data_IF_488525660081
#
_entry.id   IF_488525660081
#
_cell.length_a   1.000
_cell.length_b   1.000
_cell.length_c   1.000
_cell.angle_alpha   90.00
_cell.angle_beta   90.00
_cell.angle_gamma   90.00
#
_symmetry.space_group_name_H-M   'P 1'
#
loop_
_entity.id
_entity.type
_entity.pdbx_description
1 polymer ?
#
# COMPACT_ATOMS: atom_id res chain seq x y z
N UNK A 1 -22.68 -2.72 1.85
CA UNK A 1 -22.18 -4.21 2.75
C UNK A 1 -23.66 -5.11 3.19
N UNK A 2 -24.11 -6.45 2.46
CA UNK A 2 -25.22 -7.02 3.42
C UNK A 2 -24.41 -7.15 4.64
N UNK A 3 -25.80 -7.49 5.25
CA UNK A 3 -25.41 -8.29 6.65
C UNK A 3 -24.33 -9.33 6.73
N UNK A 4 -24.14 -10.60 6.06
CA UNK A 4 -23.32 -11.18 5.81
C UNK A 4 -21.96 -10.95 5.64
N UNK A 5 -21.62 -9.63 4.71
CA UNK A 5 -20.69 -9.26 4.56
C UNK A 5 -19.81 -8.54 5.10
N UNK A 6 -20.80 -7.49 6.18
CA UNK A 6 -19.80 -7.21 7.62
C UNK A 6 -19.70 -8.01 8.35
N UNK A 7 -20.45 -9.44 8.67
CA UNK A 7 -19.64 -10.23 9.74
C UNK A 7 -18.70 -10.53 9.14
N UNK A 8 -18.60 -11.34 8.04
CA UNK A 8 -17.51 -11.83 7.69
C UNK A 8 -15.94 -10.85 7.37
N UNK A 9 -16.09 -10.00 7.30
CA UNK A 9 -15.13 -8.60 7.45
C UNK A 9 -15.10 -8.44 8.51
N UNK A 10 -15.99 -8.44 9.61
CA UNK A 10 -15.66 -8.03 11.04
C UNK A 10 -14.92 -8.96 11.53
N UNK A 11 -15.14 -10.52 11.37
CA UNK A 11 -13.79 -11.59 11.57
C UNK A 11 -12.73 -11.75 11.10
N UNK A 12 -12.98 -11.11 9.89
CA UNK A 12 -11.28 -10.65 9.08
C UNK A 12 -10.65 -9.90 10.09
N UNK A 13 -10.91 -8.92 10.61
CA UNK A 13 -10.49 -7.76 11.37
C UNK A 13 -10.36 -8.45 12.48
N UNK A 14 -10.72 -8.83 13.27
CA UNK A 14 -10.84 -9.76 14.55
C UNK A 14 -9.69 -10.36 14.51
N UNK A 15 -9.28 -11.34 13.16
CA UNK A 15 -8.18 -12.23 13.38
C UNK A 15 -7.09 -11.73 13.17
N UNK A 16 -7.13 -10.51 11.76
CA UNK A 16 -5.62 -9.78 11.76
C UNK A 16 -5.53 -9.15 12.93
N UNK A 17 -6.16 -8.07 13.77
CA UNK A 17 -5.55 -8.13 14.77
C UNK A 17 -5.21 -9.20 16.19
N UNK A 18 -5.56 -9.95 16.15
CA UNK A 18 -5.06 -11.43 16.95
C UNK A 18 -3.68 -11.42 16.09
N UNK A 19 -3.58 -11.69 15.06
CA UNK A 19 -2.37 -11.87 14.42
C UNK A 19 -1.60 -11.09 14.34
N UNK A 20 -1.62 -9.74 14.50
CA UNK A 20 -0.36 -8.48 13.80
C UNK A 20 -0.69 -7.75 15.15
N UNK A 21 -0.86 -7.79 16.74
CA UNK A 21 -1.49 -6.99 17.73
C UNK A 21 -2.32 -5.53 16.54
N UNK A 22 -2.16 -5.28 15.40
CA UNK A 22 -2.77 -3.47 14.99
C UNK A 22 -3.79 -3.26 16.02
N UNK A 23 -4.06 -1.78 15.95
CA UNK A 23 -5.11 -1.46 16.86
C UNK A 23 -6.51 -1.54 15.40
N UNK A 24 -7.50 -1.74 15.66
CA UNK A 24 -8.89 -1.62 15.15
C UNK A 24 -10.06 -1.30 15.89
N UNK A 25 -10.86 0.10 15.19
CA UNK A 25 -12.11 0.35 15.58
C UNK A 25 -13.08 -0.37 15.07
N UNK A 26 -14.13 -0.84 16.04
CA UNK A 26 -14.54 -1.91 15.58
C UNK A 26 -16.20 -1.20 15.25
N UNK A 27 -16.58 -0.06 16.05
CA UNK A 27 -17.31 0.81 15.71
C UNK A 27 -17.69 1.01 14.23
N UNK A 28 -16.82 0.87 13.24
CA UNK A 28 -17.03 0.84 11.96
C UNK A 28 -17.97 0.18 11.59
N UNK A 29 -18.58 -1.17 12.47
CA UNK A 29 -19.39 -1.83 11.62
C UNK A 29 -20.86 -1.77 12.50
N UNK A 30 -20.71 -0.57 12.66
CA UNK A 30 -22.20 0.45 13.27
C UNK A 30 -22.20 1.69 12.37
N UNK A 31 -21.93 1.80 11.63
CA UNK A 31 -22.16 2.37 10.30
C UNK A 31 -23.59 1.99 9.45
N UNK A 32 -24.55 3.13 9.25
CA UNK A 32 -25.57 2.54 8.88
C UNK A 32 -25.34 2.31 7.08
N UNK A 33 -24.96 2.91 6.76
CA UNK A 33 -24.09 2.72 4.90
C UNK A 33 -22.98 3.02 4.91
N UNK A 34 -21.85 2.04 3.90
CA UNK A 34 -20.63 2.83 3.64
C UNK A 34 -20.36 1.81 2.58
N UNK A 35 -19.92 2.38 1.42
CA UNK A 35 -19.59 1.70 0.36
C UNK A 35 -18.07 1.53 0.67
N UNK A 36 -17.63 -0.22 0.68
CA UNK A 36 -16.24 -0.47 0.88
C UNK A 36 -15.48 -0.13 -0.61
N UNK A 37 -14.85 0.88 -0.70
CA UNK A 37 -14.16 1.25 -1.79
C UNK A 37 -12.77 1.10 -1.97
N UNK A 38 -12.13 0.85 -2.43
CA UNK A 38 -10.65 0.83 -2.17
C UNK A 38 -9.81 1.60 -3.14
N UNK A 39 -10.79 2.19 -3.93
CA UNK A 39 -10.28 2.74 -5.30
C UNK A 39 -9.68 4.29 -5.01
N UNK A 40 -10.27 5.03 -4.04
CA UNK A 40 -9.54 6.42 -3.40
C UNK A 40 -8.96 6.38 -2.62
N UNK A 41 -8.58 5.59 -1.59
CA UNK A 41 -7.25 5.43 -0.74
C UNK A 41 -6.37 5.20 -1.80
N UNK A 42 -6.39 4.39 -2.37
CA UNK A 42 -5.29 3.87 -3.87
C UNK A 42 -4.89 4.66 -4.10
N UNK A 43 -5.83 5.73 -4.91
CA UNK A 43 -5.46 6.56 -5.69
C UNK A 43 -4.62 8.00 -4.58
N UNK A 44 -4.98 8.13 -3.44
CA UNK A 44 -4.38 9.25 -2.56
C UNK A 44 -3.04 8.74 -2.44
N UNK A 45 -2.86 7.27 -2.14
CA UNK A 45 -1.27 6.95 -2.22
C UNK A 45 -0.53 6.88 -3.28
N UNK A 46 -0.95 6.37 -4.49
CA UNK A 46 -0.23 6.91 -5.77
C UNK A 46 0.29 8.39 -6.27
N UNK A 47 -0.72 9.13 -5.91
CA UNK A 47 -0.61 10.72 -5.75
C UNK A 47 0.51 10.66 -4.84
N UNK A 48 0.99 10.62 -3.66
CA UNK A 48 1.55 11.04 -2.74
C UNK A 48 2.94 10.16 -2.63
N UNK A 49 3.07 8.76 -3.68
CA UNK A 49 3.98 8.25 -3.99
C UNK A 49 5.24 9.10 -4.91
N UNK A 50 4.47 10.07 -6.01
CA UNK A 50 5.22 10.57 -7.16
C UNK A 50 5.68 11.58 -6.42
N UNK A 51 6.39 12.23 -4.75
CA UNK A 51 6.94 12.98 -3.92
C UNK A 51 8.29 11.97 -3.70
N UNK A 52 8.32 10.36 -3.84
CA UNK A 52 8.87 9.51 -3.46
C UNK A 52 8.45 8.39 -2.71
N UNK A 53 9.22 6.67 -3.33
CA UNK A 53 8.61 6.38 -2.07
C UNK A 53 8.36 6.27 -0.49
N UNK A 54 8.97 6.90 -0.09
CA UNK A 54 8.56 7.39 1.66
C UNK A 54 7.89 7.89 1.66
N UNK A 55 7.61 9.12 1.29
CA UNK A 55 6.15 9.59 1.24
C UNK A 55 4.51 8.73 0.57
N UNK A 56 5.10 8.03 -0.25
CA UNK A 56 4.22 6.72 -0.31
C UNK A 56 3.67 5.65 0.80
N UNK A 57 4.68 5.35 0.91
CA UNK A 57 4.56 4.44 2.07
C UNK A 57 4.03 4.92 3.97
N UNK A 58 4.69 6.47 4.07
CA UNK A 58 4.37 7.43 5.45
C UNK A 58 2.42 7.39 4.70
N UNK A 59 1.87 7.78 3.77
CA UNK A 59 0.15 7.91 3.26
C UNK A 59 -0.28 6.51 2.75
N UNK A 60 0.23 5.50 2.87
CA UNK A 60 -0.22 3.75 3.11
C UNK A 60 -0.47 3.90 4.39
N UNK A 61 0.35 4.06 5.06
CA UNK A 61 0.60 3.89 6.50
C UNK A 61 -0.20 4.69 7.43
N UNK A 62 -0.47 6.20 6.78
CA UNK A 62 -1.78 6.86 7.74
C UNK A 62 -2.62 6.75 7.42
N UNK A 63 -2.69 6.29 5.81
CA UNK A 63 -4.33 6.17 5.22
C UNK A 63 -5.07 4.99 6.28
N UNK A 64 -4.18 3.94 5.71
CA UNK A 64 -4.52 2.75 6.69
C UNK A 64 -4.90 2.80 8.49
N UNK A 65 -4.23 3.44 8.73
CA UNK A 65 -4.79 3.94 10.42
C UNK A 65 -5.70 4.57 10.84
N UNK A 66 -6.10 5.56 9.45
CA UNK A 66 -6.97 6.16 9.93
C UNK A 66 -8.50 5.93 9.27
N UNK A 67 -8.50 4.66 8.33
CA UNK A 67 -9.94 3.55 8.51
C UNK A 67 -9.59 2.57 9.40
N UNK A 68 -8.69 1.98 9.73
CA UNK A 68 -8.34 0.53 11.07
C UNK A 68 -8.74 1.16 12.38
N UNK A 69 -8.48 2.09 12.52
CA UNK A 69 -7.53 2.15 13.89
C UNK A 69 -8.51 3.43 14.26
N UNK A 70 -8.68 4.49 13.61
CA UNK A 70 -9.39 5.70 13.78
C UNK A 70 -10.91 5.53 13.43
N UNK A 71 -11.27 5.00 12.70
CA UNK A 71 -12.69 4.83 12.19
C UNK A 71 -13.16 6.01 11.10
N UNK A 72 -12.24 6.76 10.51
CA UNK A 72 -12.12 7.96 9.13
C UNK A 72 -12.54 7.27 8.10
N UNK A 73 -13.99 7.68 7.35
CA UNK A 73 -14.00 7.55 5.77
C UNK A 73 -12.99 7.99 5.18
N UNK A 74 -12.14 6.64 4.91
CA UNK A 74 -10.67 7.27 3.57
C UNK A 74 -11.56 7.13 2.27
N UNK A 75 -12.67 7.01 1.99
CA UNK A 75 -13.30 7.24 0.84
C UNK A 75 -14.14 8.44 0.35
N UNK A 76 -13.74 9.74 1.36
CA UNK A 76 -14.24 10.91 1.48
C UNK A 76 -12.87 12.11 0.87
N UNK A 77 -12.86 12.44 -0.03
CA UNK A 77 -11.90 13.13 -0.31
C UNK A 77 -11.43 14.83 0.58
N UNK A 78 -12.51 14.57 1.23
CA UNK A 78 -11.85 15.66 2.50
C UNK A 78 -10.98 15.15 3.40
N UNK A 79 -11.23 14.01 3.88
CA UNK A 79 -10.59 13.56 4.52
C UNK A 79 -9.14 12.66 4.05
N UNK A 80 -9.19 12.62 2.62
CA UNK A 80 -7.48 12.32 2.05
C UNK A 80 -6.96 13.23 1.91
N UNK A 81 -7.58 14.46 2.07
CA UNK A 81 -7.13 15.80 1.80
C UNK A 81 -6.15 16.16 3.07
N UNK A 82 -7.04 15.93 4.11
CA UNK A 82 -6.69 16.42 5.85
C UNK A 82 -5.10 15.12 6.34
N UNK A 83 -5.39 14.16 5.48
CA UNK A 83 -4.17 13.16 5.83
C UNK A 83 -3.16 13.64 5.11
N UNK A 84 -3.38 14.26 3.67
CA UNK A 84 -1.90 14.32 3.27
C UNK A 84 -1.87 15.70 3.55
N UNK A 85 -2.20 16.71 4.03
CA UNK A 85 -1.66 17.80 4.52
C UNK A 85 -1.08 17.54 6.00
N UNK A 86 -1.00 16.35 6.90
CA UNK A 86 -0.44 16.14 7.59
C UNK A 86 1.09 15.64 7.40
N UNK A 87 1.75 14.84 6.02
CA UNK A 87 2.24 15.05 5.76
C UNK A 87 3.17 16.02 5.02
N UNK A 88 2.61 16.99 5.19
CA UNK A 88 3.40 18.17 4.52
C UNK A 88 2.96 18.88 3.14
N UNK A 89 1.74 18.12 2.78
CA UNK A 89 1.18 18.23 1.49
C UNK A 89 0.43 19.36 1.34
N UNK A 90 0.06 20.24 0.41
CA UNK A 90 -0.37 21.20 0.35
C UNK A 90 -2.04 20.79 0.00
N UNK A 91 -3.17 21.26 0.45
CA UNK A 91 -4.67 20.68 0.00
C UNK A 91 -5.18 21.35 -1.40
N UNK A 92 -4.81 22.31 -1.96
CA UNK A 92 -5.33 22.63 -3.57
C UNK A 92 -4.51 21.46 -4.24
N UNK A 93 -2.75 21.62 -3.88
CA UNK A 93 -2.02 20.90 -4.71
C UNK A 93 -2.27 19.61 -4.62
N UNK A 94 -3.18 19.09 -3.72
CA UNK A 94 -3.68 17.44 -3.36
C UNK A 94 -4.66 17.34 -4.05
N UNK A 95 -5.36 17.83 -3.73
CA UNK A 95 -7.02 18.01 -4.51
C UNK A 95 -6.83 17.76 -6.24
N UNK A 96 -6.04 18.97 -6.97
CA UNK A 96 -5.51 18.85 -8.13
C UNK A 96 -5.33 17.46 -8.67
N UNK A 97 -3.92 17.34 -8.05
CA UNK A 97 -3.39 16.53 -8.40
C UNK A 97 -4.36 14.64 -8.45
N UNK A 98 -5.05 14.62 -7.38
CA UNK A 98 -6.30 13.41 -7.06
C UNK A 98 -7.52 13.89 -7.84
N UNK A 99 -7.46 14.49 -8.25
CA UNK A 99 -8.70 14.68 -9.55
C UNK A 99 -8.49 14.37 -10.79
N UNK A 100 -6.93 14.47 -11.21
CA UNK A 100 -6.24 14.43 -12.57
C UNK A 100 -6.76 12.57 -12.93
N UNK A 101 -6.96 12.82 -14.90
CA UNK A 101 -7.05 11.75 -15.15
C UNK A 101 -5.62 11.00 -14.84
N UNK A 102 -4.42 11.16 -14.93
CA UNK A 102 -3.09 10.80 -14.75
C UNK A 102 -2.91 9.96 -12.98
N UNK A 103 -3.76 10.64 -11.98
CA UNK A 103 -3.74 9.67 -11.17
C UNK A 103 -4.87 8.62 -11.10
N UNK A 104 -5.89 8.77 -11.89
CA UNK A 104 -6.98 7.42 -12.17
C UNK A 104 -6.19 6.08 -13.07
N UNK A 105 -5.41 6.65 -14.08
CA UNK A 105 -4.82 6.02 -14.93
C UNK A 105 -3.55 5.08 -14.19
N UNK A 106 -2.81 6.19 -13.18
CA UNK A 106 -1.48 5.36 -12.91
C UNK A 106 -2.03 4.65 -11.64
N UNK A 107 -3.40 4.55 -10.94
CA UNK A 107 -4.26 3.39 -10.66
C UNK A 107 -4.52 2.51 -11.12
N UNK A 108 -5.44 2.34 -12.10
CA UNK A 108 -5.32 1.39 -12.78
C UNK A 108 -4.26 0.69 -13.38
N UNK A 109 -3.65 1.03 -13.36
CA UNK A 109 -2.22 0.52 -13.96
C UNK A 109 -1.47 -0.49 -13.04
N UNK A 110 -1.32 0.07 -11.82
CA UNK A 110 -1.30 -0.61 -10.75
C UNK A 110 -2.00 -1.52 -10.36
N UNK A 111 -3.56 -1.35 -10.26
CA UNK A 111 -4.26 -2.62 -10.21
C UNK A 111 -4.11 -3.69 -11.17
N UNK A 112 -3.79 -3.09 -12.51
CA UNK A 112 -3.95 -4.19 -14.07
C UNK A 112 -2.07 -5.12 -12.98
N UNK A 113 -1.18 -4.63 -13.30
CA UNK A 113 -0.15 -5.14 -12.49
C UNK A 113 0.03 -6.29 -11.35
N UNK A 114 -1.14 -5.61 -10.68
CA UNK A 114 -1.10 -6.94 -9.37
C UNK A 114 -2.12 -8.23 -9.71
N UNK A 115 -2.89 -7.69 -10.77
CA UNK A 115 -3.74 -8.72 -11.36
C UNK A 115 -3.55 -9.45 -12.33
N UNK A 116 -2.12 -9.04 -13.02
CA UNK A 116 -1.39 -9.75 -14.04
C UNK A 116 -0.25 -10.30 -13.22
N UNK A 117 0.14 -10.01 -11.93
CA UNK A 117 1.38 -10.74 -11.50
C UNK A 117 0.34 -12.06 -10.13
N UNK A 118 -1.35 -12.35 -10.78
CA UNK A 118 -2.07 -13.34 -10.39
C UNK A 118 -2.03 -12.87 -8.43
N UNK A 119 -2.06 -11.75 -8.18
CA UNK A 119 -2.22 -11.36 -6.82
C UNK A 119 -3.49 -11.64 -6.25
N UNK A 120 -4.07 -12.99 -5.41
CA UNK A 120 -5.13 -12.62 -5.33
C UNK A 120 -5.65 -12.12 -3.25
N UNK A 121 -4.90 -11.74 -2.69
CA UNK A 121 -5.20 -11.59 -1.55
C UNK A 121 -3.85 -10.80 -1.26
N UNK A 122 -4.12 -10.06 0.17
CA UNK A 122 -3.35 -9.18 0.61
C UNK A 122 -3.41 -9.49 2.38
N UNK A 123 -1.67 -9.02 2.74
CA UNK A 123 -1.00 -8.57 2.10
C UNK A 123 0.14 -9.65 1.28
N UNK A 124 0.46 -9.30 0.37
CA UNK A 124 1.28 -9.88 -0.81
C UNK A 124 2.56 -8.98 -1.30
N UNK A 125 3.83 -9.44 -0.94
CA UNK A 125 5.27 -8.83 -0.95
C UNK A 125 5.95 -9.62 -2.40
N UNK A 126 6.07 -8.67 -3.60
CA UNK A 126 6.99 -9.36 -4.45
C UNK A 126 7.81 -8.33 -4.35
N UNK A 127 9.39 -9.16 -5.01
CA UNK A 127 10.37 -8.04 -5.34
C UNK A 127 10.78 -8.58 -7.04
N UNK A 128 11.50 -7.82 -7.46
CA UNK A 128 11.75 -7.72 -9.10
C UNK A 128 12.78 -6.65 -9.36
N UNK A 129 13.99 -7.29 -10.15
CA UNK A 129 14.91 -5.54 -10.44
C UNK A 129 13.85 -4.53 -11.22
N UNK A 130 12.67 -5.00 -12.45
CA UNK A 130 12.53 -3.85 -13.01
C UNK A 130 12.72 -4.34 -14.47
N UNK A 131 13.70 -4.65 -14.93
CA UNK A 131 14.49 -4.75 -16.23
C UNK A 131 13.36 -6.33 -17.11
N UNK A 132 13.47 -7.33 -16.59
CA UNK A 132 12.59 -8.22 -17.25
C UNK A 132 11.29 -8.45 -16.83
N UNK A 133 10.50 -7.73 -16.32
CA UNK A 133 9.31 -7.67 -15.23
C UNK A 133 8.95 -9.14 -14.81
N UNK A 134 9.83 -9.59 -14.09
CA UNK A 134 10.10 -10.82 -13.18
C UNK A 134 9.94 -10.74 -11.98
N UNK A 135 9.02 -11.05 -11.21
CA UNK A 135 8.85 -10.78 -9.78
C UNK A 135 9.04 -12.14 -9.11
N UNK A 136 9.92 -11.77 -7.78
CA UNK A 136 9.70 -13.65 -6.93
C UNK A 136 8.73 -12.94 -6.14
N UNK A 137 8.14 -13.87 -5.80
CA UNK A 137 7.18 -13.88 -4.59
C UNK A 137 8.13 -14.05 -3.29
N UNK A 138 7.79 -12.74 -2.23
CA UNK A 138 8.64 -12.94 -0.98
C UNK A 138 7.44 -13.41 0.36
N UNK A 139 6.03 -12.55 -0.05
CA UNK A 139 5.39 -13.27 1.00
C UNK A 139 3.98 -12.97 0.44
N UNK A 140 2.86 -14.23 0.72
CA UNK A 140 1.37 -14.13 0.74
C UNK A 140 1.25 -14.19 1.79
N UNK A 141 0.11 -13.31 2.07
CA UNK A 141 -0.06 -13.09 3.49
C UNK A 141 1.15 -12.82 4.49
N UNK A 142 0.32 -12.28 5.25
CA UNK A 142 1.24 -11.50 6.61
C UNK A 142 2.26 -12.57 6.94
N UNK A 143 3.33 -11.54 7.40
CA UNK A 143 4.60 -12.14 7.80
C UNK A 143 5.17 -11.22 8.81
N UNK A 144 5.94 -12.01 9.97
CA UNK A 144 6.89 -10.81 11.24
C UNK A 144 7.87 -10.16 10.02
N UNK A 145 7.79 -8.89 10.38
CA UNK A 145 9.28 -8.02 9.78
C UNK A 145 10.45 -9.31 10.01
N UNK A 146 11.32 -9.85 11.15
CA UNK A 146 12.11 -10.58 11.58
C UNK A 146 12.16 -11.49 10.02
N UNK A 147 10.68 -12.18 9.46
CA UNK A 147 11.17 -13.49 8.55
C UNK A 147 11.52 -12.18 7.10
N UNK A 148 10.59 -11.22 7.08
CA UNK A 148 10.70 -10.92 5.73
C UNK A 148 12.02 -10.18 5.81
N UNK A 149 12.55 -9.20 6.32
CA UNK A 149 13.86 -8.55 6.05
C UNK A 149 14.97 -9.24 6.10
N UNK A 150 14.98 -10.43 6.38
CA UNK A 150 16.75 -11.43 5.77
C UNK A 150 16.32 -12.06 4.73
N UNK A 151 14.93 -11.59 3.83
CA UNK A 151 14.88 -12.54 2.28
C UNK A 151 14.86 -11.55 1.66
N UNK A 152 14.44 -9.81 1.78
CA UNK A 152 14.37 -8.97 0.85
C UNK A 152 16.30 -8.67 0.71
N UNK A 153 16.82 -8.77 2.54
CA UNK A 153 18.19 -8.10 2.39
C UNK A 153 19.15 -9.44 1.76
N UNK A 154 18.90 -10.92 1.24
CA UNK A 154 19.63 -11.69 0.70
C UNK A 154 19.14 -11.27 -1.03
N UNK A 155 17.82 -11.02 -1.03
CA UNK A 155 17.56 -11.08 -2.64
C UNK A 155 18.44 -9.60 -3.03
N UNK A 156 18.19 -8.84 -2.48
CA UNK A 156 19.37 -7.82 -2.76
C UNK A 156 20.71 -7.83 -2.83
N UNK A 157 21.42 -8.70 -1.94
CA UNK A 157 22.95 -9.23 -1.84
C UNK A 157 23.16 -9.84 -3.37
N UNK A 158 21.96 -10.33 -3.90
CA UNK A 158 22.10 -10.98 -5.17
C UNK A 158 22.11 -10.37 -6.53
N UNK A 159 21.11 -9.66 -6.18
CA UNK A 159 20.77 -8.15 -7.60
C UNK A 159 21.72 -7.17 -7.48
N UNK A 160 22.85 -6.48 -6.55
CA UNK A 160 23.45 -6.18 -6.77
C UNK A 160 24.64 -6.40 -7.54
N UNK A 161 24.78 -5.30 -8.89
CA UNK A 161 26.05 -5.13 -9.51
C UNK A 161 27.14 -5.59 -8.89
N UNK A 162 28.29 -6.74 -9.52
CA UNK A 162 29.35 -7.24 -8.85
C UNK A 162 30.17 -5.73 -9.15
N UNK A 163 30.81 -5.34 -7.82
CA UNK A 163 31.63 -3.96 -8.22
C UNK A 163 33.07 -4.47 -8.27
N UNK A 164 33.01 -6.18 -8.94
CA UNK A 164 34.53 -6.34 -9.62
C UNK A 164 34.47 -5.79 -11.35
N UNK A 165 35.02 -4.81 -11.59
CA UNK A 165 35.49 -4.81 -12.78
C UNK A 165 36.13 -3.39 -13.10
N UNK A 166 36.93 -2.67 -11.98
CA UNK A 166 37.68 -1.27 -12.23
C UNK A 166 39.01 -1.48 -11.57
N UNK A 167 39.92 -2.47 -12.49
CA UNK A 167 41.12 -1.96 -11.69
C UNK A 167 41.95 -3.37 -12.91
N UNK A 168 42.24 -2.58 -14.36
CA UNK A 168 43.25 -3.34 -15.32
C UNK A 168 43.21 -2.21 -16.52
N UNK A 169 43.69 -1.01 -16.44
CA UNK A 169 44.57 -0.61 -18.00
C UNK A 169 45.57 0.81 -16.89
N UNK A 170 46.75 0.13 -16.83
CA UNK A 170 47.91 1.05 -17.10
C UNK A 170 48.99 0.14 -17.18
N UNK A 171 49.01 -0.11 -18.37
CA UNK A 171 51.08 -0.42 -18.65
C UNK A 171 51.11 -0.16 -20.10
#
# INVERSE_FOLDING_TARGET
MTPQERRDVRNHWEHVHEASGQPFEFAFFDRGRFVYDTEPPSRAVVVLRRRGMQTGLAALRRIQRAFYAENHDVTDTDTLAALAAELGIDDAVFREEFASEAAVNDTRADFTIAQTAGIRGFPTLIAGSGEDEQYALVTNGFQPSARIVPILEHWLGQTAPSSAETGQACA
#
